data_IF_397545658089
#
_entry.id   IF_397545658089
#
_cell.length_a   1.000
_cell.length_b   1.000
_cell.length_c   1.000
_cell.angle_alpha   90.00
_cell.angle_beta   90.00
_cell.angle_gamma   90.00
#
_symmetry.space_group_name_H-M   'P 1'
#
loop_
_entity.id
_entity.type
_entity.pdbx_description
1 polymer ?
#
# COMPACT_ATOMS: atom_id res chain seq x y z
N UNK A 1 -14.83 15.19 -11.26
CA UNK A 1 -15.89 13.83 -12.07
C UNK A 1 -15.34 12.38 -11.45
N UNK A 2 -15.82 12.22 -10.93
CA UNK A 2 -16.21 10.73 -10.07
C UNK A 2 -15.69 9.31 -11.25
N UNK A 3 -16.53 9.43 -12.18
CA UNK A 3 -16.23 8.47 -13.03
C UNK A 3 -14.86 8.82 -14.04
N UNK A 4 -14.50 9.66 -14.22
CA UNK A 4 -13.10 9.90 -14.92
C UNK A 4 -11.40 9.23 -14.06
N UNK A 5 -12.28 9.45 -12.66
CA UNK A 5 -11.14 9.39 -11.44
C UNK A 5 -10.69 7.61 -11.35
N UNK A 6 -11.97 7.42 -11.75
CA UNK A 6 -12.14 5.82 -11.24
C UNK A 6 -11.30 4.77 -12.55
N UNK A 7 -11.81 5.28 -13.57
CA UNK A 7 -11.15 4.49 -14.65
C UNK A 7 -9.74 4.94 -15.37
N UNK A 8 -9.42 6.05 -14.76
CA UNK A 8 -6.99 6.52 -14.38
C UNK A 8 -7.27 5.69 -13.39
N UNK A 9 -7.34 5.22 -12.40
CA UNK A 9 -7.07 4.48 -11.02
C UNK A 9 -6.89 3.29 -11.64
N UNK A 10 -8.11 2.54 -12.71
CA UNK A 10 -7.81 1.19 -12.91
C UNK A 10 -6.67 0.57 -13.91
N UNK A 11 -6.77 1.48 -14.66
CA UNK A 11 -5.39 1.24 -15.42
C UNK A 11 -4.13 1.58 -14.94
N UNK A 12 -3.72 2.14 -14.31
CA UNK A 12 -2.41 2.67 -13.70
C UNK A 12 -2.31 2.07 -12.09
N UNK A 13 -2.50 0.72 -12.52
CA UNK A 13 -1.75 -0.28 -11.35
C UNK A 13 -0.64 -0.84 -10.98
N UNK A 14 0.61 0.13 -10.72
CA UNK A 14 1.79 -0.29 -10.88
C UNK A 14 2.03 -2.05 -10.02
N UNK A 15 2.79 -2.99 -11.35
CA UNK A 15 3.66 -3.80 -10.65
C UNK A 15 4.74 -3.33 -9.91
N UNK A 16 5.43 -4.46 -8.92
CA UNK A 16 6.18 -4.50 -8.32
C UNK A 16 7.58 -3.41 -8.73
N UNK A 17 7.93 -3.81 -10.09
CA UNK A 17 8.92 -3.11 -10.84
C UNK A 17 8.81 -1.50 -11.15
N UNK A 18 7.62 -1.01 -10.94
CA UNK A 18 6.79 -0.02 -11.70
C UNK A 18 7.18 0.60 -9.91
N UNK A 19 6.61 0.20 -9.73
CA UNK A 19 6.68 0.75 -7.96
C UNK A 19 7.38 1.40 -7.17
N UNK A 20 8.60 0.49 -7.61
CA UNK A 20 9.85 0.85 -7.16
C UNK A 20 10.28 1.92 -7.68
N UNK A 21 10.19 1.89 -8.89
CA UNK A 21 10.92 3.34 -9.81
C UNK A 21 9.58 4.76 -9.12
N UNK A 22 8.70 4.26 -9.16
CA UNK A 22 7.68 5.54 -8.26
C UNK A 22 8.13 5.97 -7.13
N UNK A 23 8.72 4.93 -6.37
CA UNK A 23 9.21 5.53 -4.88
C UNK A 23 10.44 6.00 -5.37
N UNK A 24 11.36 5.53 -6.14
CA UNK A 24 12.61 6.05 -6.68
C UNK A 24 12.36 7.41 -6.62
N UNK A 25 11.15 8.33 -7.29
CA UNK A 25 11.03 9.40 -7.90
C UNK A 25 10.98 10.33 -6.32
N UNK A 26 10.07 9.60 -5.18
CA UNK A 26 9.89 10.67 -4.13
C UNK A 26 10.63 10.60 -3.34
N UNK A 27 11.94 9.35 -2.99
CA UNK A 27 12.85 9.03 -2.63
C UNK A 27 14.21 9.31 -3.12
N UNK A 28 14.52 10.55 -3.02
CA UNK A 28 15.49 11.09 -4.12
C UNK A 28 16.50 11.28 -3.63
N UNK A 29 17.75 11.97 -3.75
CA UNK A 29 19.11 12.49 -3.21
C UNK A 29 18.94 13.87 -2.12
N UNK A 30 17.46 14.25 -2.48
CA UNK A 30 17.42 15.00 -1.25
C UNK A 30 16.93 15.04 -0.15
N UNK A 31 16.14 13.76 -0.01
CA UNK A 31 15.93 13.48 1.20
C UNK A 31 16.78 12.65 2.26
N UNK A 32 16.81 13.70 3.78
CA UNK A 32 17.98 13.40 4.56
C UNK A 32 17.47 11.94 4.93
N UNK A 33 18.42 10.94 5.24
CA UNK A 33 18.99 9.65 5.34
C UNK A 33 19.51 9.31 6.80
N UNK A 34 19.22 8.39 8.16
CA UNK A 34 19.53 7.51 8.73
C UNK A 34 20.26 6.94 8.48
N UNK A 35 21.76 6.74 7.89
CA UNK A 35 21.71 5.22 7.22
C UNK A 35 22.50 4.50 8.81
N UNK A 36 23.32 5.25 9.09
CA UNK A 36 23.81 3.96 10.25
C UNK A 36 25.78 3.85 9.42
N UNK A 37 25.95 4.66 8.57
CA UNK A 37 27.28 4.25 7.91
C UNK A 37 26.90 3.40 7.09
N UNK A 38 26.07 3.21 6.19
CA UNK A 38 25.85 2.51 4.99
C UNK A 38 25.92 3.67 3.68
N UNK A 39 26.35 3.34 2.87
CA UNK A 39 26.07 4.48 1.41
C UNK A 39 24.82 4.98 1.33
N UNK A 40 24.58 6.11 1.07
CA UNK A 40 22.97 6.61 0.81
C UNK A 40 22.73 6.41 -0.47
N UNK A 41 23.05 5.68 -1.27
CA UNK A 41 22.14 5.20 -2.28
C UNK A 41 21.92 3.98 -1.87
N UNK A 42 22.62 3.24 -1.45
CA UNK A 42 22.14 1.80 -1.04
C UNK A 42 21.35 2.00 -0.10
N UNK A 43 21.06 2.12 0.79
CA UNK A 43 20.62 2.46 1.88
C UNK A 43 18.78 3.05 1.50
N UNK A 44 19.07 3.81 0.66
CA UNK A 44 17.68 4.15 -0.17
C UNK A 44 17.11 3.27 -0.89
N UNK A 45 18.08 2.56 -1.70
CA UNK A 45 17.27 1.25 -2.47
C UNK A 45 17.16 0.12 -1.40
N UNK A 46 17.58 0.14 -0.36
CA UNK A 46 16.93 -0.65 0.83
C UNK A 46 15.08 -0.28 1.29
N UNK A 47 15.30 0.90 1.63
CA UNK A 47 13.93 1.29 2.07
C UNK A 47 12.91 0.85 0.97
N UNK A 48 13.04 1.05 -0.69
CA UNK A 48 12.21 1.02 -1.44
C UNK A 48 12.08 -0.48 -1.82
N UNK A 49 12.91 -1.35 -1.13
CA UNK A 49 12.82 -2.78 -1.52
C UNK A 49 11.89 -3.21 -0.08
N UNK A 50 12.26 -2.66 1.09
CA UNK A 50 10.95 -3.17 2.02
C UNK A 50 9.90 -2.41 1.74
N UNK A 51 9.61 -1.58 1.14
CA UNK A 51 7.77 -0.79 0.80
C UNK A 51 7.75 -1.98 0.08
N UNK A 52 8.44 -2.19 -1.17
CA UNK A 52 7.80 -3.05 -1.67
C UNK A 52 7.55 -4.23 -1.83
N UNK A 53 8.62 -5.02 -1.18
CA UNK A 53 8.15 -6.29 -0.15
C UNK A 53 6.93 -6.58 0.27
N UNK A 54 7.21 -5.32 1.22
CA UNK A 54 5.98 -5.46 2.23
C UNK A 54 3.97 -5.30 1.82
N UNK A 55 4.55 -4.79 0.36
CA UNK A 55 3.02 -4.23 -0.19
C UNK A 55 2.96 -5.30 -1.21
N UNK A 56 3.88 -6.31 -1.85
CA UNK A 56 3.57 -7.05 -2.67
C UNK A 56 3.69 -8.34 -2.55
N UNK A 57 3.69 -8.72 -1.26
CA UNK A 57 4.00 -9.93 -0.35
C UNK A 57 2.17 -10.98 -0.78
N UNK A 58 2.49 -12.10 -1.12
CA UNK A 58 1.28 -12.95 -1.40
C UNK A 58 1.63 -13.81 0.10
N UNK A 59 1.60 -12.37 1.00
CA UNK A 59 1.48 -13.88 2.10
C UNK A 59 0.17 -13.82 3.14
N UNK A 60 -0.45 -14.77 4.13
CA UNK A 60 -1.45 -13.97 4.58
C UNK A 60 -1.37 -13.01 5.50
N UNK A 61 -0.44 -12.24 5.72
CA UNK A 61 -0.52 -10.96 6.59
C UNK A 61 -1.16 -10.03 5.58
N UNK A 62 -0.86 -10.10 4.23
CA UNK A 62 -1.24 -9.09 3.17
C UNK A 62 -2.66 -9.50 2.28
N UNK A 63 -3.36 -11.10 3.25
CA UNK A 63 -4.87 -10.82 2.94
C UNK A 63 -5.52 -9.91 3.05
N UNK A 64 -5.94 -8.78 2.58
CA UNK A 64 -6.93 -7.90 2.30
C UNK A 64 -8.40 -7.90 2.25
N UNK A 65 -9.01 -8.61 1.45
CA UNK A 65 -10.28 -8.60 0.89
C UNK A 65 -10.84 -10.17 0.54
N UNK A 66 -11.96 -10.30 1.20
CA UNK A 66 -12.37 -11.99 0.05
C UNK A 66 -13.86 -11.09 -0.38
N UNK A 67 -13.83 -11.43 -1.84
CA UNK A 67 -14.77 -11.31 -2.60
C UNK A 67 -16.00 -12.73 -3.28
N UNK A 68 -16.90 -12.36 -3.28
CA UNK A 68 -17.48 -13.70 -3.31
C UNK A 68 -18.66 -13.29 -4.46
N UNK A 69 -18.75 -14.17 -5.67
CA UNK A 69 -18.89 -13.98 -6.79
C UNK A 69 -20.63 -14.42 -7.23
N UNK A 70 -21.86 -14.15 -7.67
CA UNK A 70 -23.31 -14.17 -7.95
C UNK A 70 -23.22 -15.77 -8.61
N UNK A 71 -22.16 -16.99 -8.95
CA UNK A 71 -21.69 -18.37 -9.00
C UNK A 71 -21.51 -18.70 -7.92
N UNK A 72 -21.24 -18.37 -6.45
CA UNK A 72 -20.58 -19.14 -5.34
C UNK A 72 -19.21 -18.94 -5.10
N UNK A 73 -18.72 -18.97 -6.27
CA UNK A 73 -17.03 -18.43 -6.32
C UNK A 73 -16.26 -17.84 -5.29
N UNK A 74 -15.69 -17.92 -4.31
CA UNK A 74 -14.84 -16.89 -3.64
C UNK A 74 -13.18 -16.76 -4.09
N UNK A 75 -12.75 -15.47 -3.83
CA UNK A 75 -10.89 -15.01 -4.16
C UNK A 75 -11.12 -14.19 -3.00
N UNK A 76 -9.81 -14.07 -2.60
CA UNK A 76 -8.73 -13.50 -1.99
C UNK A 76 -8.00 -12.74 -2.69
N UNK A 77 -8.40 -11.17 -2.60
CA UNK A 77 -7.30 -10.52 -2.67
C UNK A 77 -6.65 -9.51 -2.04
N UNK A 78 -5.00 -9.25 -2.57
CA UNK A 78 -4.04 -9.31 -1.84
C UNK A 78 -3.74 -7.63 -1.63
N UNK A 79 -3.17 -7.15 -0.67
CA UNK A 79 -2.98 -5.53 -0.83
C UNK A 79 -1.87 -4.94 -2.16
N UNK A 80 -1.24 -5.96 -2.53
CA UNK A 80 -0.53 -6.07 -4.24
C UNK A 80 -1.59 -5.91 -4.98
N UNK A 81 -2.81 -6.07 -5.13
CA UNK A 81 -3.77 -5.78 -5.76
C UNK A 81 -4.44 -4.77 -6.12
N UNK A 82 -4.44 -3.80 -4.98
CA UNK A 82 -4.84 -2.27 -4.47
C UNK A 82 -3.40 -1.45 -4.54
N UNK A 83 -2.48 -1.71 -5.00
CA UNK A 83 -1.52 -0.80 -4.83
C UNK A 83 -1.68 -0.09 -5.91
N UNK A 84 -1.81 1.53 -5.55
CA UNK A 84 -1.70 2.40 -6.73
C UNK A 84 -0.64 3.84 -6.25
N UNK A 85 -0.36 4.61 -7.27
CA UNK A 85 0.64 5.82 -7.34
C UNK A 85 0.18 7.06 -5.99
N UNK A 86 -0.83 6.68 -5.82
CA UNK A 86 -1.42 7.43 -4.80
C UNK A 86 -1.53 6.87 -3.83
N UNK A 87 -1.23 5.73 -3.47
CA UNK A 87 -0.96 5.13 -2.44
C UNK A 87 0.59 5.23 -1.81
N UNK A 88 1.23 4.94 -3.19
CA UNK A 88 2.67 4.60 -2.98
C UNK A 88 3.15 6.70 -2.56
N UNK A 89 3.06 7.25 -2.88
CA UNK A 89 2.95 8.48 -2.92
C UNK A 89 2.37 9.00 -0.94
N UNK A 90 1.27 8.28 -0.82
CA UNK A 90 0.81 8.39 0.91
C UNK A 90 1.70 8.10 1.40
N UNK A 91 2.24 6.88 1.06
CA UNK A 91 3.51 5.86 2.01
C UNK A 91 4.43 6.50 2.25
N UNK A 92 5.18 7.19 1.11
CA UNK A 92 6.61 8.08 1.50
C UNK A 92 6.02 9.48 2.49
N UNK A 93 4.92 10.21 2.12
CA UNK A 93 4.53 11.39 2.45
C UNK A 93 4.59 11.37 4.31
N UNK A 94 3.61 10.05 4.64
CA UNK A 94 3.44 9.53 6.19
C UNK A 94 4.96 9.46 6.40
N UNK A 95 5.62 8.65 5.59
CA UNK A 95 7.46 8.17 6.34
C UNK A 95 7.83 9.96 6.66
N UNK A 96 8.17 10.41 6.02
CA UNK A 96 8.88 11.83 5.81
C UNK A 96 8.32 12.57 7.13
N UNK A 97 6.66 12.60 7.04
CA UNK A 97 6.26 13.24 8.30
C UNK A 97 6.41 12.62 9.59
N UNK A 98 6.88 11.83 9.74
CA UNK A 98 7.42 10.94 10.91
C UNK A 98 8.50 11.33 11.37
N UNK A 99 9.43 10.91 10.75
CA UNK A 99 10.87 11.55 10.45
C UNK A 99 11.25 13.06 10.80
N UNK A 100 10.00 13.64 10.21
CA UNK A 100 10.00 15.80 10.75
C UNK A 100 9.72 15.52 12.16
N UNK A 101 8.59 14.66 12.66
CA UNK A 101 8.11 15.16 13.96
C UNK A 101 9.41 14.30 14.87
N UNK A 102 10.01 13.42 14.77
CA UNK A 102 10.81 12.65 15.15
C UNK A 102 12.29 13.79 15.68
N UNK A 103 12.85 14.85 14.41
CA UNK A 103 13.32 15.63 14.52
C UNK A 103 12.82 16.88 15.71
N UNK A 104 12.00 17.10 15.27
CA UNK A 104 10.98 18.22 16.33
C UNK A 104 11.34 18.14 17.48
N UNK A 105 10.99 16.64 17.66
CA UNK A 105 11.26 16.10 19.24
C UNK A 105 12.47 15.81 19.86
N UNK A 106 13.42 16.00 19.44
CA UNK A 106 14.95 15.94 19.69
C UNK A 106 15.83 14.91 19.32
N UNK A 107 14.80 13.94 18.18
CA UNK A 107 15.73 12.50 17.78
C UNK A 107 16.47 13.28 16.90
N UNK A 108 16.78 11.87 16.01
CA UNK A 108 17.71 11.96 15.05
C UNK A 108 17.39 12.46 13.38
N UNK A 109 18.07 13.39 12.71
CA UNK A 109 17.51 13.46 11.54
C UNK A 109 17.55 12.92 10.61
N UNK A 110 16.67 12.30 10.02
CA UNK A 110 16.69 11.74 8.65
C UNK A 110 15.40 10.40 8.91
N UNK A 111 15.06 9.84 7.34
CA UNK A 111 14.35 8.76 7.18
C UNK A 111 14.99 7.36 7.67
N UNK A 112 14.59 6.46 8.37
CA UNK A 112 14.86 5.34 8.41
C UNK A 112 13.77 3.97 8.01
N UNK A 113 14.10 2.94 8.15
CA UNK A 113 13.43 1.52 7.72
C UNK A 113 11.92 1.26 8.53
N UNK A 114 12.03 1.74 9.88
CA UNK A 114 11.10 1.87 11.03
C UNK A 114 9.53 2.55 10.67
N UNK A 115 10.41 3.79 10.29
CA UNK A 115 9.19 5.17 9.62
C UNK A 115 8.74 4.92 8.33
N UNK A 116 9.27 3.89 7.22
CA UNK A 116 8.57 3.87 5.92
C UNK A 116 7.63 2.23 6.17
N UNK A 117 8.16 1.45 7.14
CA UNK A 117 7.06 0.46 7.17
C UNK A 117 6.02 0.61 8.48
N UNK A 118 5.86 1.16 9.34
CA UNK A 118 4.90 2.16 10.06
C UNK A 118 4.33 3.45 8.99
N UNK A 119 4.72 3.63 8.16
CA UNK A 119 3.97 4.43 6.91
C UNK A 119 3.15 3.05 6.38
N UNK A 120 3.91 2.16 5.61
CA UNK A 120 2.99 1.07 4.90
C UNK A 120 1.87 0.91 5.74
N UNK A 121 2.06 0.64 6.95
CA UNK A 121 0.99 -0.30 7.73
C UNK A 121 -0.35 0.88 8.43
N UNK A 122 -0.04 1.99 8.07
CA UNK A 122 -0.78 3.26 8.34
C UNK A 122 -1.76 3.39 7.14
N UNK A 123 -1.22 3.57 6.16
CA UNK A 123 -1.88 3.25 4.13
C UNK A 123 -2.76 2.08 5.11
N UNK A 124 -2.21 1.03 4.66
CA UNK A 124 -3.07 -0.11 4.22
C UNK A 124 -4.16 -0.09 4.99
N UNK A 125 -4.14 0.30 6.51
CA UNK A 125 -5.38 0.27 7.38
C UNK A 125 -6.11 1.40 7.31
N UNK A 126 -6.18 2.75 6.67
CA UNK A 126 -6.76 3.81 5.73
C UNK A 126 -7.56 3.14 4.85
N UNK A 127 -6.71 2.51 3.96
CA UNK A 127 -7.43 1.48 2.99
C UNK A 127 -8.60 0.81 3.32
N UNK A 128 -8.58 0.30 4.41
CA UNK A 128 -9.37 -1.26 4.62
C UNK A 128 -10.63 -0.21 4.23
N UNK A 129 -11.01 1.02 4.78
CA UNK A 129 -12.75 1.00 4.75
C UNK A 129 -12.91 1.57 3.39
N UNK A 130 -12.16 1.15 2.53
CA UNK A 130 -13.01 1.53 0.90
C UNK A 130 -13.55 0.01 0.72
N UNK A 131 -14.04 -0.70 0.62
CA UNK A 131 -14.88 -1.80 0.21
C UNK A 131 -16.35 -1.03 0.84
N UNK A 132 -16.30 -0.37 1.72
CA UNK A 132 -18.05 -0.05 2.62
C UNK A 132 -18.55 1.33 1.43
N UNK A 133 -17.49 1.74 0.72
CA UNK A 133 -17.86 3.35 0.34
C UNK A 133 -17.75 2.83 -1.52
N UNK A 134 -16.78 1.75 -2.14
CA UNK A 134 -17.15 1.44 -3.55
C UNK A 134 -17.79 0.48 -3.77
N UNK A 135 -18.32 0.93 -5.19
CA UNK A 135 -18.97 -0.10 -5.55
C UNK A 135 -18.86 -1.45 -6.07
N UNK A 136 -19.88 -2.65 -6.16
CA UNK A 136 -19.47 -4.03 -5.76
C UNK A 136 -18.45 -4.01 -7.47
N UNK A 137 -19.18 -3.10 -8.62
CA UNK A 137 -18.55 -3.84 -10.12
C UNK A 137 -16.83 -3.07 -10.12
N UNK A 138 -16.51 -2.21 -9.42
CA UNK A 138 -15.29 -1.52 -9.41
C UNK A 138 -14.51 -2.67 -8.82
N UNK A 139 -14.93 -3.59 -7.84
CA UNK A 139 -14.18 -4.75 -7.64
C UNK A 139 -14.09 -6.44 -8.06
N UNK A 140 -14.52 -6.13 -9.22
CA UNK A 140 -15.04 -7.41 -10.38
C UNK A 140 -13.75 -6.73 -10.87
N UNK A 141 -13.31 -5.46 -11.35
CA UNK A 141 -12.83 -4.96 -12.38
C UNK A 141 -11.27 -5.00 -11.95
N UNK A 142 -11.21 -5.14 -10.62
CA UNK A 142 -9.98 -5.21 -10.32
C UNK A 142 -9.41 -6.48 -9.89
N UNK A 143 -9.91 -7.78 -9.94
CA UNK A 143 -10.15 -8.69 -9.92
C UNK A 143 -10.02 -9.44 -11.10
N UNK A 144 -10.12 -8.82 -12.45
CA UNK A 144 -10.12 -9.41 -13.83
C UNK A 144 -10.99 -10.40 -14.22
N UNK A 145 -12.05 -10.55 -13.11
CA UNK A 145 -12.98 -11.06 -13.59
C UNK A 145 -14.47 -10.19 -14.09
N UNK A 146 -14.20 -9.80 -15.45
CA UNK A 146 -15.18 -9.23 -16.38
C UNK A 146 -16.36 -9.91 -16.09
N UNK A 147 -17.40 -8.87 -16.11
CA UNK A 147 -18.75 -9.57 -16.15
C UNK A 147 -19.36 -10.28 -14.88
N UNK A 148 -18.91 -11.04 -14.55
CA UNK A 148 -19.05 -11.65 -12.85
C UNK A 148 -19.85 -10.51 -11.89
N UNK A 149 -20.77 -10.66 -11.34
CA UNK A 149 -21.15 -10.05 -10.07
C UNK A 149 -20.37 -10.24 -9.16
N UNK A 150 -19.96 -9.29 -7.89
CA UNK A 150 -19.88 -9.88 -6.92
C UNK A 150 -21.17 -9.75 -5.99
N UNK A 151 -22.04 -10.15 -5.05
CA UNK A 151 -22.66 -10.46 -3.95
C UNK A 151 -21.81 -10.07 -2.67
N UNK A 152 -20.99 -10.67 -2.36
CA UNK A 152 -20.62 -9.99 -0.95
C UNK A 152 -19.05 -9.72 -1.02
N UNK A 153 -18.75 -8.78 0.11
CA UNK A 153 -16.85 -8.23 0.45
C UNK A 153 -16.45 -8.63 1.82
N UNK A 154 -15.98 -9.12 2.10
CA UNK A 154 -15.53 -9.01 3.46
C UNK A 154 -14.08 -8.52 3.18
N UNK A 155 -13.68 -7.68 4.56
CA UNK A 155 -11.95 -7.50 5.25
C UNK A 155 -11.43 -8.27 5.85
N UNK A 156 -10.51 -8.72 5.27
CA UNK A 156 -9.89 -9.67 6.16
C UNK A 156 -8.48 -8.74 7.28
N UNK A 157 -8.39 -7.41 6.86
CA UNK A 157 -7.24 -7.66 8.07
C UNK A 157 -7.70 -7.12 9.50
N UNK A 158 -8.86 -5.89 9.21
CA UNK A 158 -9.83 -5.95 10.48
C UNK A 158 -10.10 -7.40 11.49
N UNK A 159 -10.29 -8.23 10.65
CA UNK A 159 -10.75 -9.30 11.95
C UNK A 159 -8.94 -10.06 12.57
N UNK A 160 -8.23 -9.69 12.01
CA UNK A 160 -7.30 -9.82 12.96
C UNK A 160 -6.52 -9.13 13.65
N UNK A 161 -7.20 -8.20 14.11
CA UNK A 161 -6.77 -6.82 15.25
C UNK A 161 -7.65 -7.79 16.41
N UNK A 162 -8.63 -7.96 15.97
CA UNK A 162 -9.41 -8.61 17.31
C UNK A 162 -9.03 -10.14 17.39
N UNK A 163 -8.10 -10.65 16.98
CA UNK A 163 -7.86 -11.82 17.65
C UNK A 163 -6.23 -12.35 17.94
N UNK A 164 -5.66 -11.46 19.39
CA UNK A 164 -4.69 -11.84 19.54
C UNK A 164 -4.40 -13.30 20.56
N UNK A 165 -3.42 -13.94 19.34
CA UNK A 165 -3.43 -15.40 19.75
C UNK A 165 -2.28 -14.55 20.67
#
# INVERSE_FOLDING_TARGET
RPGRLDVKIKLDRPDAAAAAEILARYLDGRTPLTTGGVDAAEFRRGLIDAIVERLYARSDANRFIEVTYAGGDREVLHVADFVSGAMLAGIVGRAKKAAIKELIGGGERGLRHDHVLSACAAEIAENEELPNTTNPDDWARISGRKGERIVFLRTLVGSRALNPS
#
